data_IF_427659512466
#
_entry.id   IF_427659512466
#
_cell.length_a   1.000
_cell.length_b   1.000
_cell.length_c   1.000
_cell.angle_alpha   90.00
_cell.angle_beta   90.00
_cell.angle_gamma   90.00
#
_symmetry.space_group_name_H-M   'P 1'
#
loop_
_entity.id
_entity.type
_entity.pdbx_description
1 polymer ?
#
# COMPACT_ATOMS: atom_id res chain seq x y z
N UNK A 1 11.47 -14.67 -4.07
CA UNK A 1 10.47 -15.10 -3.12
C UNK A 1 10.12 -16.54 -3.36
N UNK A 2 9.13 -16.66 -4.63
CA UNK A 2 8.90 -17.82 -5.23
C UNK A 2 9.61 -18.97 -5.50
N UNK A 3 11.16 -18.84 -6.03
CA UNK A 3 12.28 -19.69 -5.61
C UNK A 3 12.50 -20.03 -4.49
N UNK A 4 12.41 -19.76 -3.32
CA UNK A 4 12.78 -19.96 -2.06
C UNK A 4 11.87 -20.78 -1.36
N UNK A 5 10.40 -19.99 -1.52
CA UNK A 5 9.16 -19.99 -0.61
C UNK A 5 7.94 -20.59 -0.73
N UNK A 6 8.13 -21.13 -2.72
CA UNK A 6 7.24 -21.66 -2.86
C UNK A 6 6.26 -20.46 -4.08
N UNK A 7 5.23 -20.99 -4.87
CA UNK A 7 5.02 -19.85 -5.67
C UNK A 7 3.31 -19.69 -5.03
N UNK A 8 3.18 -20.45 -4.19
CA UNK A 8 1.82 -21.16 -3.36
C UNK A 8 1.84 -20.50 -1.97
N UNK A 9 2.67 -19.75 -1.89
CA UNK A 9 3.00 -19.10 -0.51
C UNK A 9 2.08 -17.84 -0.58
N UNK A 10 1.67 -17.33 -0.88
CA UNK A 10 0.81 -16.36 -1.48
C UNK A 10 -0.77 -16.34 -1.50
N UNK A 11 -1.55 -15.33 -0.43
CA UNK A 11 -2.63 -14.91 -0.60
C UNK A 11 -3.10 -13.71 -1.30
N UNK A 12 -3.89 -13.86 -2.24
CA UNK A 12 -4.43 -12.37 -2.87
C UNK A 12 -5.78 -11.69 -1.85
N UNK A 13 -5.27 -10.33 -2.10
CA UNK A 13 -6.27 -9.36 -0.68
C UNK A 13 -7.20 -8.88 -1.74
N UNK A 14 -7.27 -9.04 -3.49
CA UNK A 14 -7.84 -8.13 -3.86
C UNK A 14 -9.66 -7.90 -4.32
N UNK A 15 -9.77 -9.14 -3.21
CA UNK A 15 -11.92 -8.82 -2.45
C UNK A 15 -11.86 -7.67 -1.71
N UNK A 16 -10.38 -7.31 -0.79
CA UNK A 16 -10.56 -6.22 0.10
C UNK A 16 -9.69 -5.31 -0.32
N UNK A 17 -9.07 -5.14 -0.79
CA UNK A 17 -8.17 -3.97 -1.25
C UNK A 17 -8.32 -3.85 -3.07
N UNK A 18 -8.82 -2.41 -3.21
CA UNK A 18 -9.20 -2.57 -4.58
C UNK A 18 -7.78 -1.38 -5.36
N UNK A 19 -7.33 -0.84 -4.82
CA UNK A 19 -6.28 -0.09 -5.45
C UNK A 19 -5.20 -1.04 -6.05
N UNK A 20 -5.21 -1.14 -7.48
CA UNK A 20 -4.43 -2.27 -7.93
C UNK A 20 -3.36 -1.43 -8.93
N UNK A 21 -3.36 -0.07 -9.14
CA UNK A 21 -2.49 0.78 -9.92
C UNK A 21 -2.25 2.09 -9.64
N UNK A 22 -1.10 2.78 -10.15
CA UNK A 22 -1.16 3.97 -9.85
C UNK A 22 -0.04 4.84 -10.92
N UNK A 23 -0.73 5.83 -11.27
CA UNK A 23 0.49 7.14 -12.16
C UNK A 23 1.46 7.76 -11.53
N UNK A 24 2.72 7.44 -11.76
CA UNK A 24 3.71 8.35 -10.87
C UNK A 24 4.62 9.19 -11.63
N UNK A 25 4.78 10.26 -11.22
CA UNK A 25 5.44 11.29 -11.67
C UNK A 25 6.52 11.99 -10.71
N UNK A 26 6.95 13.30 -11.20
CA UNK A 26 7.39 14.16 -10.63
C UNK A 26 7.42 15.58 -10.95
N UNK A 27 7.11 16.60 -10.06
CA UNK A 27 6.82 17.91 -10.01
C UNK A 27 7.53 18.65 -9.77
N UNK A 28 8.26 19.37 -10.51
CA UNK A 28 9.14 20.83 -9.98
C UNK A 28 8.63 22.00 -9.22
N UNK A 29 9.12 22.10 -8.05
CA UNK A 29 8.49 23.54 -7.49
C UNK A 29 8.40 24.63 -7.98
N UNK A 30 7.31 25.47 -7.87
CA UNK A 30 7.14 27.09 -8.34
C UNK A 30 7.69 27.34 -7.42
N UNK A 31 7.29 27.62 -6.20
CA UNK A 31 8.42 28.40 -4.81
C UNK A 31 8.29 26.74 -3.89
N UNK A 32 9.48 26.82 -3.55
CA UNK A 32 10.00 25.74 -2.89
C UNK A 32 10.01 26.07 -1.39
N UNK A 33 9.85 27.23 -0.79
CA UNK A 33 10.00 27.95 0.35
C UNK A 33 8.63 27.29 0.85
N UNK A 34 7.25 27.47 0.01
CA UNK A 34 6.21 27.19 0.23
C UNK A 34 5.23 25.97 0.05
N UNK A 35 5.60 25.40 -0.32
CA UNK A 35 5.35 23.70 -1.40
C UNK A 35 6.32 22.78 -0.68
N UNK A 36 7.32 22.80 -0.02
CA UNK A 36 8.17 22.11 0.61
C UNK A 36 7.83 21.86 2.17
N UNK A 37 6.55 20.43 2.30
CA UNK A 37 6.41 20.39 3.60
C UNK A 37 7.23 19.18 4.56
N UNK A 38 7.70 19.12 5.81
CA UNK A 38 8.46 17.78 6.12
C UNK A 38 7.41 16.69 6.01
N UNK A 39 6.37 16.48 5.39
CA UNK A 39 4.90 15.53 5.71
C UNK A 39 4.67 14.83 3.90
N UNK A 40 4.33 13.98 4.20
CA UNK A 40 3.54 13.36 2.71
C UNK A 40 2.22 13.81 2.75
N UNK A 41 1.84 14.35 1.65
CA UNK A 41 0.24 14.37 1.92
C UNK A 41 -0.28 13.69 1.00
N UNK A 42 -1.40 13.03 1.52
CA UNK A 42 -2.33 12.45 0.85
C UNK A 42 -3.96 12.20 0.85
N UNK A 43 -4.24 12.75 -0.68
CA UNK A 43 -5.43 13.75 -1.02
C UNK A 43 -6.73 12.66 -1.99
N UNK A 44 -7.66 12.47 -1.08
CA UNK A 44 -8.94 11.91 -2.12
C UNK A 44 -9.12 12.56 -3.56
N UNK A 45 -9.28 11.43 -4.31
CA UNK A 45 -9.86 12.12 -5.73
C UNK A 45 -10.35 11.94 -6.42
N UNK A 46 -11.30 12.13 -7.70
CA UNK A 46 -12.41 11.61 -8.00
C UNK A 46 -12.05 10.20 -8.18
N UNK A 47 -10.71 9.51 -8.62
CA UNK A 47 -10.84 8.07 -9.21
C UNK A 47 -9.98 7.08 -8.27
N UNK A 48 -9.92 7.86 -6.63
CA UNK A 48 -9.02 7.11 -6.03
C UNK A 48 -8.43 8.16 -4.98
N UNK A 49 -7.20 8.20 -4.85
CA UNK A 49 -6.57 9.01 -4.05
C UNK A 49 -4.58 9.41 -4.83
N UNK A 50 -4.31 10.38 -4.08
CA UNK A 50 -2.98 10.71 -4.54
C UNK A 50 -2.10 10.97 -3.42
N UNK A 51 -1.00 10.90 -3.47
CA UNK A 51 0.42 11.52 -2.72
C UNK A 51 1.08 12.45 -3.44
N UNK A 52 1.79 13.25 -2.09
CA UNK A 52 2.72 14.52 -2.85
C UNK A 52 3.51 13.79 -1.77
N UNK A 53 5.30 14.01 -1.79
CA UNK A 53 6.32 13.58 -1.30
C UNK A 53 7.41 14.59 -1.50
N UNK A 54 7.45 15.54 -0.34
CA UNK A 54 8.36 16.86 -0.72
C UNK A 54 9.78 16.13 -0.69
N UNK A 55 10.77 16.41 -1.55
CA UNK A 55 11.93 16.13 -1.51
C UNK A 55 12.82 17.71 -1.38
N UNK A 56 13.75 17.17 -1.51
CA UNK A 56 15.28 18.41 -1.67
C UNK A 56 15.09 19.44 -3.10
N UNK A 57 14.74 18.36 -3.61
CA UNK A 57 15.07 19.19 -5.31
C UNK A 57 13.70 19.15 -5.90
N UNK A 58 12.73 18.77 -5.68
CA UNK A 58 11.05 17.96 -6.35
C UNK A 58 10.03 17.48 -5.44
N UNK A 59 9.07 17.47 -6.14
CA UNK A 59 8.06 16.34 -5.65
C UNK A 59 8.03 15.63 -6.03
N UNK A 60 7.76 14.04 -5.54
CA UNK A 60 7.34 12.54 -5.86
C UNK A 60 6.19 13.05 -5.59
N UNK A 61 5.11 12.49 -6.87
CA UNK A 61 3.65 12.52 -7.11
C UNK A 61 3.40 11.32 -7.29
N UNK A 62 2.26 10.86 -7.12
CA UNK A 62 1.00 9.57 -8.09
C UNK A 62 -0.28 9.70 -7.37
N UNK A 63 -1.21 9.07 -8.05
CA UNK A 63 -2.56 9.01 -8.40
C UNK A 63 -2.48 7.59 -8.19
N UNK A 64 -3.43 6.98 -7.18
CA UNK A 64 -3.56 5.66 -7.03
C UNK A 64 -4.96 5.50 -7.61
N UNK A 65 -5.11 4.26 -8.02
CA UNK A 65 -6.39 4.01 -8.81
C UNK A 65 -6.73 2.42 -8.97
N UNK A 66 -7.91 2.10 -9.37
CA UNK A 66 -8.62 0.91 -9.59
C UNK A 66 -8.83 0.60 -11.54
N UNK A 67 -8.38 0.21 -11.89
CA UNK A 67 -8.33 -0.32 -13.56
C UNK A 67 -9.61 -0.76 -13.82
N UNK A 68 -10.05 -1.62 -12.97
CA UNK A 68 -11.03 -2.19 -13.73
C UNK A 68 -12.52 -0.84 -13.91
N UNK A 69 -12.11 0.37 -12.94
CA UNK A 69 -13.49 1.31 -12.87
C UNK A 69 -13.21 2.43 -13.63
N UNK A 70 -11.57 2.52 -13.73
CA UNK A 70 -11.31 4.02 -14.56
C UNK A 70 -10.03 3.21 -15.31
N UNK A 71 -10.32 3.89 -16.46
CA UNK A 71 -9.19 3.93 -17.72
C UNK A 71 -7.62 4.42 -16.78
N UNK A 72 -6.57 3.63 -16.68
CA UNK A 72 -5.44 5.10 -17.00
C UNK A 72 -5.55 6.41 -17.59
N UNK A 73 -5.82 6.34 -18.82
CA UNK A 73 -5.43 7.77 -19.86
C UNK A 73 -6.57 8.76 -18.96
N UNK A 74 -7.87 8.27 -18.08
CA UNK A 74 -8.65 9.25 -17.52
C UNK A 74 -8.23 9.57 -16.72
N UNK A 75 -7.51 9.15 -15.40
CA UNK A 75 -6.43 9.50 -14.70
C UNK A 75 -5.30 10.21 -14.73
N UNK A 76 -4.66 9.82 -15.99
CA UNK A 76 -3.45 10.79 -16.23
C UNK A 76 -4.23 12.28 -17.00
N UNK A 77 -5.13 12.55 -17.13
CA UNK A 77 -5.67 13.75 -17.91
C UNK A 77 -6.62 14.40 -16.34
N UNK A 78 -6.89 14.00 -15.39
CA UNK A 78 -7.29 14.60 -14.25
C UNK A 78 -6.23 14.71 -12.93
N UNK A 79 -5.23 14.06 -13.01
CA UNK A 79 -4.10 14.23 -12.89
C UNK A 79 -2.96 15.41 -13.12
N UNK A 80 -2.68 15.32 -14.52
CA UNK A 80 -1.95 16.84 -15.17
C UNK A 80 -2.72 17.76 -15.09
N UNK A 81 -4.27 17.70 -14.94
CA UNK A 81 -5.03 19.08 -14.70
C UNK A 81 -5.00 19.40 -13.60
N UNK A 82 -4.93 18.29 -12.43
CA UNK A 82 -4.85 18.79 -10.50
C UNK A 82 -3.27 19.24 -10.80
N UNK A 83 -2.45 19.22 -11.14
CA UNK A 83 -1.02 19.73 -10.93
C UNK A 83 -1.10 21.10 -12.00
N UNK A 84 -2.20 22.01 -12.66
CA UNK A 84 -2.12 22.85 -13.25
C UNK A 84 -1.01 23.21 -14.64
N UNK A 85 -1.05 21.78 -15.49
CA UNK A 85 0.18 21.07 -16.49
C UNK A 85 1.41 21.11 -15.96
N UNK A 86 2.03 21.12 -14.82
CA UNK A 86 3.05 21.54 -14.73
C UNK A 86 3.95 20.03 -14.38
N UNK A 87 3.33 18.59 -15.29
CA UNK A 87 3.56 17.44 -15.32
C UNK A 87 2.58 17.15 -16.47
N UNK A 88 3.18 16.14 -17.79
CA UNK A 88 2.62 16.02 -18.62
C UNK A 88 2.51 14.14 -18.58
N UNK A 89 1.26 14.06 -19.50
CA UNK A 89 1.11 12.71 -19.62
C UNK A 89 2.06 11.59 -20.23
N UNK A 90 2.58 12.10 -20.48
CA UNK A 90 4.43 11.12 -21.36
C UNK A 90 5.58 10.87 -19.95
N UNK A 91 5.18 12.48 -18.84
CA UNK A 91 5.97 12.21 -17.45
C UNK A 91 5.52 10.71 -16.93
N UNK A 92 4.56 10.23 -17.29
CA UNK A 92 3.82 9.63 -16.19
C UNK A 92 4.21 8.06 -16.59
N UNK A 93 4.61 7.35 -14.96
CA UNK A 93 4.93 5.62 -15.20
C UNK A 93 3.63 5.49 -14.68
N UNK A 94 3.24 4.29 -15.52
CA UNK A 94 2.23 3.39 -15.08
C UNK A 94 2.90 2.37 -14.19
N UNK A 95 2.69 2.08 -13.01
CA UNK A 95 2.43 1.41 -11.96
C UNK A 95 1.29 0.13 -11.88
N UNK A 96 2.05 -1.36 -11.56
CA UNK A 96 0.66 -1.95 -11.62
C UNK A 96 1.46 -3.04 -10.60
N UNK A 97 0.27 -3.57 -9.73
CA UNK A 97 0.56 -4.72 -8.61
C UNK A 97 -1.30 -5.48 -7.87
N UNK A 98 -1.05 -6.64 -7.89
CA UNK A 98 -1.46 -7.32 -7.09
C UNK A 98 -1.55 -7.18 -5.82
N UNK A 99 -2.47 -7.13 -4.88
CA UNK A 99 -2.35 -6.32 -3.13
C UNK A 99 -2.41 -8.29 -3.04
N UNK A 100 -1.19 -8.30 -1.68
CA UNK A 100 -1.06 -9.79 -1.38
C UNK A 100 0.14 -9.58 -0.36
N UNK A 101 -0.32 -11.13 0.56
CA UNK A 101 0.73 -11.13 1.48
C UNK A 101 1.14 -12.57 0.95
N UNK A 102 1.88 -13.27 2.26
CA UNK A 102 2.83 -14.19 2.23
C UNK A 102 1.83 -14.98 3.05
N UNK A 103 1.53 -16.49 3.22
CA UNK A 103 0.66 -17.21 3.66
C UNK A 103 1.89 -17.59 4.88
N UNK A 104 3.00 -17.67 4.98
CA UNK A 104 4.76 -17.94 5.87
C UNK A 104 5.25 -16.92 5.40
N UNK A 105 5.53 -15.82 6.36
CA UNK A 105 6.71 -15.25 6.25
C UNK A 105 7.96 -15.47 6.80
N UNK A 106 8.19 -16.73 7.56
CA UNK A 106 9.41 -17.14 7.61
C UNK A 106 9.21 -18.66 7.79
N UNK A 107 9.64 -19.47 6.59
CA UNK A 107 9.87 -20.85 6.27
C UNK A 107 10.96 -21.80 6.22
N UNK A 108 11.57 -22.50 7.15
CA UNK A 108 13.08 -22.97 7.58
C UNK A 108 13.55 -21.68 7.63
N UNK A 109 14.82 -21.82 6.90
CA UNK A 109 15.79 -20.96 6.77
C UNK A 109 15.31 -19.26 6.11
N UNK A 110 14.27 -18.93 5.32
CA UNK A 110 14.43 -17.93 5.23
C UNK A 110 12.96 -17.26 5.49
N UNK A 111 13.67 -15.89 5.60
CA UNK A 111 12.37 -15.09 5.92
C UNK A 111 12.15 -13.80 4.90
N UNK A 112 10.60 -13.61 4.66
CA UNK A 112 10.18 -12.59 3.67
C UNK A 112 9.91 -11.15 4.67
N UNK A 113 10.57 -9.88 4.37
CA UNK A 113 10.58 -8.64 4.99
C UNK A 113 10.05 -7.93 3.76
N UNK A 114 9.35 -6.51 3.52
CA UNK A 114 9.08 -5.75 2.40
C UNK A 114 8.11 -6.41 1.67
N UNK A 115 8.66 -5.67 0.48
CA UNK A 115 7.70 -6.47 -0.77
C UNK A 115 8.02 -8.13 -0.95
N UNK A 116 8.72 -8.56 -0.30
CA UNK A 116 9.28 -10.21 -0.31
C UNK A 116 8.41 -10.94 0.52
N UNK A 117 7.40 -10.04 1.26
CA UNK A 117 6.27 -10.77 2.38
C UNK A 117 4.79 -10.08 1.84
N UNK A 118 4.76 -8.87 0.95
CA UNK A 118 3.97 -8.75 0.67
C UNK A 118 3.58 -6.91 0.51
N UNK A 119 2.36 -6.98 -0.60
CA UNK A 119 2.15 -5.53 -1.04
C UNK A 119 0.33 -5.39 -0.22
N UNK A 120 0.30 -3.95 -0.27
CA UNK A 120 -1.30 -3.90 -0.09
C UNK A 120 -1.70 -2.71 -0.91
N UNK A 121 -1.15 -1.33 -0.58
CA UNK A 121 -0.97 0.05 -1.45
C UNK A 121 -0.59 0.96 -0.22
N UNK A 122 -0.14 2.00 -1.27
CA UNK A 122 0.94 2.87 -0.46
C UNK A 122 0.49 3.79 0.84
N UNK A 123 -1.08 3.68 0.53
CA UNK A 123 -1.40 4.87 1.50
C UNK A 123 -0.94 4.32 3.15
N UNK A 124 -1.05 6.17 4.00
CA UNK A 124 -0.07 5.98 5.07
C UNK A 124 1.11 5.47 5.17
N UNK A 125 2.01 5.14 4.12
CA UNK A 125 3.03 4.00 4.47
C UNK A 125 2.73 3.15 4.80
N UNK A 126 1.94 2.36 4.92
CA UNK A 126 1.91 0.92 5.55
C UNK A 126 2.47 -0.03 5.35
N UNK A 127 3.66 0.16 3.91
CA UNK A 127 4.47 -0.96 3.23
C UNK A 127 5.97 -1.00 4.09
N UNK A 128 6.54 0.72 4.27
CA UNK A 128 7.19 0.81 5.38
C UNK A 128 7.24 -0.09 6.80
N UNK A 129 6.04 0.81 7.66
CA UNK A 129 5.75 0.28 8.87
C UNK A 129 5.62 -1.49 9.15
N UNK A 130 5.01 -2.23 7.49
CA UNK A 130 5.20 -3.44 7.45
C UNK A 130 6.42 -3.70 8.21
N UNK A 131 7.61 -3.61 7.15
CA UNK A 131 9.17 -3.88 6.64
C UNK A 131 9.51 -3.51 8.54
N UNK A 132 9.65 -2.86 9.00
CA UNK A 132 9.85 -1.96 10.16
C UNK A 132 9.39 -3.11 11.49
N UNK A 133 8.42 -3.52 11.38
CA UNK A 133 7.81 -4.61 12.15
C UNK A 133 8.63 -5.72 11.93
N UNK A 134 8.30 -5.94 10.52
CA UNK A 134 9.27 -7.02 10.15
C UNK A 134 10.51 -7.56 10.89
N UNK A 135 11.54 -6.56 10.78
CA UNK A 135 12.43 -6.30 11.26
C UNK A 135 13.10 -6.49 12.49
N UNK A 136 11.74 -5.86 13.65
CA UNK A 136 12.10 -5.63 14.94
C UNK A 136 11.32 -7.49 15.30
N UNK A 137 10.56 -7.75 15.06
CA UNK A 137 9.72 -9.01 15.19
C UNK A 137 10.64 -10.49 14.67
N UNK A 138 11.97 -9.94 13.76
CA UNK A 138 12.97 -11.05 13.65
C UNK A 138 13.98 -10.86 14.44
N UNK A 139 14.21 -9.87 14.69
CA UNK A 139 15.22 -9.83 15.99
C UNK A 139 15.01 -10.04 16.99
N UNK A 140 13.79 -9.98 17.82
CA UNK A 140 13.48 -10.70 19.02
C UNK A 140 13.34 -12.25 18.74
N UNK A 141 12.74 -12.39 17.68
CA UNK A 141 12.62 -14.05 17.30
C UNK A 141 14.11 -14.69 17.41
N UNK A 142 14.89 -14.26 16.53
CA UNK A 142 16.25 -14.67 16.54
C UNK A 142 16.89 -14.90 17.77
N UNK A 143 16.60 -13.51 18.50
CA UNK A 143 17.67 -14.10 20.04
C UNK A 143 16.97 -15.11 20.93
N UNK A 144 15.34 -15.16 20.79
CA UNK A 144 14.53 -16.26 21.42
C UNK A 144 14.78 -18.25 20.88
N UNK A 145 15.44 -18.13 19.72
CA UNK A 145 15.38 -18.88 18.57
C UNK A 145 16.58 -19.89 18.73
N UNK A 146 17.40 -19.54 19.61
CA UNK A 146 18.55 -19.82 20.21
C UNK A 146 18.46 -21.67 21.20
N UNK A 147 17.00 -21.49 21.65
CA UNK A 147 16.75 -21.75 22.53
C UNK A 147 15.39 -22.53 22.37
N UNK A 148 14.14 -22.32 21.57
CA UNK A 148 13.43 -23.01 20.66
C UNK A 148 13.02 -22.33 19.48
N UNK A 149 13.39 -22.85 18.25
CA UNK A 149 13.58 -22.67 16.84
C UNK A 149 11.78 -22.66 16.69
N UNK A 150 11.22 -23.78 16.77
CA UNK A 150 10.20 -24.12 15.76
C UNK A 150 9.16 -23.15 16.86
N UNK A 151 8.78 -22.70 17.86
CA UNK A 151 8.09 -21.35 18.67
C UNK A 151 8.07 -20.34 17.93
N UNK A 152 9.77 -19.84 17.80
CA UNK A 152 9.71 -18.79 17.30
C UNK A 152 9.10 -18.55 16.01
N UNK A 153 9.71 -19.07 15.22
CA UNK A 153 9.11 -19.31 13.77
C UNK A 153 7.72 -19.16 13.40
N UNK A 154 6.76 -19.91 14.41
CA UNK A 154 5.37 -19.73 14.55
C UNK A 154 4.64 -18.48 15.20
N UNK A 155 5.22 -17.70 16.08
CA UNK A 155 5.20 -16.34 16.55
C UNK A 155 5.38 -15.36 15.90
N UNK A 156 6.82 -15.59 15.15
CA UNK A 156 6.56 -14.41 13.91
C UNK A 156 5.71 -14.37 13.24
N UNK A 157 5.80 -15.76 12.40
CA UNK A 157 4.62 -15.78 11.19
C UNK A 157 2.81 -15.12 11.96
N UNK A 158 2.71 -15.71 12.69
CA UNK A 158 1.18 -14.98 13.67
C UNK A 158 1.54 -13.23 13.86
N UNK A 159 2.59 -12.99 14.28
CA UNK A 159 2.33 -11.23 14.43
C UNK A 159 2.81 -10.59 12.92
N UNK A 160 3.80 -11.28 12.06
CA UNK A 160 3.51 -10.75 10.88
C UNK A 160 2.14 -10.68 10.08
N UNK A 161 1.37 -11.92 9.72
CA UNK A 161 -0.04 -11.76 9.59
C UNK A 161 -1.01 -11.22 10.12
N UNK A 162 -0.90 -11.04 11.57
CA UNK A 162 -1.25 -10.00 12.19
C UNK A 162 -1.81 -8.82 11.99
N UNK A 163 -0.27 -8.20 12.00
CA UNK A 163 0.59 -7.15 11.15
C UNK A 163 -0.63 -6.39 9.84
N UNK A 164 -0.46 -7.29 9.31
CA UNK A 164 -0.68 -7.33 7.79
C UNK A 164 -2.21 -6.95 7.57
N UNK A 165 -3.11 -8.00 8.05
CA UNK A 165 -4.43 -7.86 8.52
C UNK A 165 -4.87 -6.59 9.06
N UNK A 166 -4.30 -6.00 10.06
CA UNK A 166 -4.60 -4.72 10.99
C UNK A 166 -3.86 -3.32 9.73
N UNK A 167 -3.01 -4.14 9.03
CA UNK A 167 -2.95 -2.48 7.50
C UNK A 167 -3.87 -2.65 6.67
N UNK A 168 -4.34 -4.11 6.71
CA UNK A 168 -5.22 -3.79 5.74
C UNK A 168 -7.00 -3.33 6.23
N UNK A 169 -7.39 -3.70 7.74
CA UNK A 169 -8.45 -2.88 7.99
C UNK A 169 -8.68 -1.64 8.04
N UNK A 170 -6.98 -1.15 8.39
CA UNK A 170 -6.66 0.35 8.49
C UNK A 170 -6.86 1.43 6.70
N UNK A 171 -6.24 0.62 6.08
CA UNK A 171 -6.46 0.68 4.78
C UNK A 171 -8.01 1.25 4.55
N UNK A 172 -8.86 -0.25 4.73
CA UNK A 172 -10.36 0.09 4.23
C UNK A 172 -11.01 0.90 5.48
N UNK A 173 -10.64 1.33 6.46
CA UNK A 173 -11.20 2.41 7.14
C UNK A 173 -11.24 3.83 6.86
N UNK A 174 -10.20 3.96 5.68
CA UNK A 174 -10.00 5.18 4.72
C UNK A 174 -11.23 5.59 3.63
N UNK A 175 -11.57 4.47 3.21
CA UNK A 175 -12.36 4.13 2.20
C UNK A 175 -14.23 3.98 2.78
N UNK A 176 -14.00 3.15 3.88
CA UNK A 176 -15.26 3.26 4.58
C UNK A 176 -15.79 4.26 5.30
N UNK A 177 -14.85 5.45 5.75
CA UNK A 177 -15.49 6.31 6.38
C UNK A 177 -15.47 8.21 5.36
N UNK A 178 -15.13 7.68 4.00
CA UNK A 178 -14.84 8.59 3.08
C UNK A 178 -16.36 9.26 2.81
N UNK A 179 -16.69 10.54 2.75
CA UNK A 179 -17.82 11.20 2.78
C UNK A 179 -17.91 11.41 0.83
N UNK A 180 -16.52 11.17 0.18
CA UNK A 180 -16.43 11.33 -0.96
C UNK A 180 -17.67 10.88 -2.28
N UNK A 181 -18.03 11.27 -3.04
CA UNK A 181 -18.81 10.76 -4.03
C UNK A 181 -17.96 10.62 -5.43
N UNK A 182 -18.93 9.61 -6.34
CA UNK A 182 -18.28 9.21 -7.51
C UNK A 182 -18.78 7.64 -7.83
N UNK A 183 -18.23 7.55 -8.90
CA UNK A 183 -17.85 5.56 -9.21
C UNK A 183 -16.40 5.10 -8.19
N UNK A 184 -15.53 5.68 -8.34
CA UNK A 184 -14.43 4.49 -7.41
C UNK A 184 -15.20 4.41 -5.79
N UNK A 185 -15.52 5.99 -5.03
CA UNK A 185 -15.79 6.07 -3.86
C UNK A 185 -17.43 5.08 -3.89
N UNK A 186 -18.18 5.27 -4.51
CA UNK A 186 -19.46 5.09 -4.21
C UNK A 186 -19.64 3.38 -4.58
N UNK A 187 -18.50 2.66 -5.30
CA UNK A 187 -18.34 1.03 -5.16
C UNK A 187 -17.15 0.70 -3.99
N UNK A 188 -16.11 1.59 -3.51
CA UNK A 188 -15.09 0.71 -2.11
C UNK A 188 -15.64 1.13 -1.26
N UNK A 189 -17.04 1.87 -0.93
CA UNK A 189 -17.47 2.35 0.74
C UNK A 189 -18.16 1.14 1.31
N UNK A 190 -19.25 0.57 0.42
CA UNK A 190 -19.79 -0.33 1.03
C UNK A 190 -19.41 -1.92 0.97
N UNK A 191 -18.22 -2.17 0.42
CA UNK A 191 -17.36 -3.69 0.08
C UNK A 191 -16.46 -3.31 1.34
N UNK A 192 -15.89 -2.20 2.05
CA UNK A 192 -14.77 -1.85 2.76
C UNK A 192 -15.61 -1.84 4.28
N UNK A 193 -16.91 -1.64 4.29
CA UNK A 193 -17.85 -1.33 5.34
C UNK A 193 -18.01 -3.04 5.95
N UNK A 194 -18.85 -3.41 5.04
CA UNK A 194 -18.72 -4.90 4.99
C UNK A 194 -17.63 -6.04 5.38
N UNK A 195 -16.37 -5.84 4.95
CA UNK A 195 -15.13 -6.53 5.81
C UNK A 195 -15.13 -6.29 6.48
N UNK A 196 -14.69 -5.14 7.34
CA UNK A 196 -14.53 -3.87 9.02
C UNK A 196 -15.67 -5.13 9.60
N UNK A 197 -16.63 -5.00 9.48
CA UNK A 197 -18.22 -5.64 9.86
C UNK A 197 -17.74 -7.12 10.34
N UNK A 198 -16.87 -7.94 9.40
CA UNK A 198 -16.96 -9.09 9.20
C UNK A 198 -15.54 -9.98 10.47
N UNK A 199 -14.89 -8.62 10.77
CA UNK A 199 -14.07 -9.13 12.06
C UNK A 199 -14.53 -8.46 13.32
N UNK A 200 -15.70 -8.18 13.46
CA UNK A 200 -16.65 -7.57 14.58
C UNK A 200 -16.86 -9.10 15.80
N UNK A 201 -17.58 -9.69 14.37
CA UNK A 201 -18.09 -11.07 15.42
C UNK A 201 -16.86 -12.48 15.15
#
# INVERSE_FOLDING_TARGET
>A
KQLLMGSDNNIELSDRLFIDSALAGRVTYVNKDKEMHPYTDCQAMEHGWRWRIPTQSRMGTGYCFNRSITSPDTVAKDFVKHWDNRISEDDLKLLDWKPQRCKQFWKGNVVSIGLSGGFIEPLESTGLALMIRGCEYLEESMYNCVYNPDTDIDIYNVRMISSFENAVDYVNMHYCYSERKGKFWDYVRPVSYTHLRAHET
#
